data_IF_034670872908
#
_entry.id   IF_034670872908
#
_cell.length_a   1.000
_cell.length_b   1.000
_cell.length_c   1.000
_cell.angle_alpha   90.00
_cell.angle_beta   90.00
_cell.angle_gamma   90.00
#
_symmetry.space_group_name_H-M   'P 1'
#
loop_
_entity.id
_entity.type
_entity.pdbx_description
1 polymer ?
#
# COMPACT_ATOMS: atom_id res chain seq x y z
N UNK A 1 -3.41 27.09 23.42
CA UNK A 1 -4.61 26.10 22.86
C UNK A 1 -4.26 25.96 21.18
N UNK A 2 -3.82 26.43 20.51
CA UNK A 2 -3.31 26.07 19.37
C UNK A 2 -2.62 25.09 18.89
N UNK A 3 -1.46 24.45 19.83
CA UNK A 3 -0.65 23.68 19.63
C UNK A 3 -1.36 22.33 19.65
N UNK A 4 -2.15 22.02 20.95
CA UNK A 4 -2.76 20.61 21.25
C UNK A 4 -3.73 20.53 19.56
N UNK A 5 -4.08 21.52 18.94
CA UNK A 5 -4.82 20.83 17.82
C UNK A 5 -3.93 20.93 16.35
N UNK A 6 -2.66 21.42 16.63
CA UNK A 6 -1.93 20.77 15.60
C UNK A 6 -1.60 19.15 15.66
N UNK A 7 -1.43 18.86 17.10
CA UNK A 7 -1.03 17.56 17.40
C UNK A 7 -1.69 16.41 16.86
N UNK A 8 -2.83 17.47 17.59
CA UNK A 8 -4.24 16.04 17.25
C UNK A 8 -4.43 15.89 15.49
N UNK A 9 -3.93 17.11 14.69
CA UNK A 9 -4.24 16.71 13.03
C UNK A 9 -3.49 15.88 12.21
N UNK A 10 -2.04 16.55 12.99
CA UNK A 10 -1.20 15.46 12.50
C UNK A 10 -0.96 13.88 12.61
N UNK A 11 -1.84 13.44 14.48
CA UNK A 11 -1.69 12.34 14.66
C UNK A 11 -2.43 11.25 13.66
N UNK A 12 -3.69 11.96 13.75
CA UNK A 12 -4.79 11.96 12.86
C UNK A 12 -4.28 11.22 11.52
N UNK A 13 -3.30 12.12 10.43
CA UNK A 13 -3.23 12.44 9.52
C UNK A 13 -1.97 10.71 9.23
N UNK A 14 -1.24 11.20 10.43
CA UNK A 14 -0.52 9.57 10.49
C UNK A 14 -0.99 8.28 11.30
N UNK A 15 -2.23 8.08 11.44
CA UNK A 15 -3.32 7.13 11.86
C UNK A 15 -3.53 6.76 10.53
N UNK A 16 -4.24 7.47 9.42
CA UNK A 16 -4.81 7.24 8.26
C UNK A 16 -3.28 6.45 7.21
N UNK A 17 -2.68 7.07 7.27
CA UNK A 17 -1.18 6.85 6.21
C UNK A 17 -0.61 5.16 7.06
N UNK A 18 -1.07 4.69 8.47
CA UNK A 18 -1.04 3.54 9.42
C UNK A 18 -1.66 2.45 8.62
N UNK A 19 -2.71 2.98 8.84
CA UNK A 19 -4.32 2.07 8.20
C UNK A 19 -3.89 1.69 6.21
N UNK A 20 -3.69 2.85 6.00
CA UNK A 20 -3.65 2.60 4.73
C UNK A 20 -2.22 1.42 4.40
N UNK A 21 -1.45 1.46 4.95
CA UNK A 21 0.10 0.69 4.95
C UNK A 21 0.00 -0.68 5.10
N UNK A 22 -1.24 -1.08 6.64
CA UNK A 22 -1.49 -2.69 6.76
C UNK A 22 -2.84 -2.44 6.57
N UNK A 23 -3.35 -1.96 5.30
CA UNK A 23 -4.17 -2.49 4.50
C UNK A 23 -3.94 -3.21 3.43
N UNK A 24 -2.75 -2.28 2.77
CA UNK A 24 -1.90 -2.71 1.83
C UNK A 24 -1.11 -3.89 1.84
N UNK A 25 -0.58 -4.20 3.54
CA UNK A 25 0.15 -5.48 3.73
C UNK A 25 -1.03 -6.48 3.46
N UNK A 26 -1.61 -6.71 4.04
CA UNK A 26 -3.04 -7.69 4.30
C UNK A 26 -3.20 -7.85 2.86
N UNK A 27 -3.65 -7.03 1.98
CA UNK A 27 -3.94 -7.10 0.31
C UNK A 27 -3.18 -7.79 -0.18
N UNK A 28 -1.76 -7.88 -0.15
CA UNK A 28 -0.64 -8.19 -0.32
C UNK A 28 -0.61 -9.96 0.13
N UNK A 29 -0.84 -10.18 1.31
CA UNK A 29 -1.01 -11.39 1.89
C UNK A 29 -2.08 -12.18 1.24
N UNK A 30 -3.63 -11.48 1.79
CA UNK A 30 -4.29 -12.47 1.27
C UNK A 30 -4.21 -12.66 -0.69
N UNK A 31 -3.68 -12.07 -1.39
CA UNK A 31 -3.00 -12.34 -2.86
C UNK A 31 -2.62 -13.49 -2.48
N UNK A 32 -1.27 -13.55 -1.77
CA UNK A 32 -0.81 -14.41 -1.94
C UNK A 32 -0.83 -15.81 -1.38
N UNK A 33 -1.86 -15.89 -0.60
CA UNK A 33 -2.40 -17.01 -0.20
C UNK A 33 -3.33 -17.66 -1.60
N UNK A 34 -3.59 -16.78 -3.04
CA UNK A 34 -4.39 -17.25 -3.42
C UNK A 34 -5.61 -17.18 -3.26
N UNK A 35 -6.28 -16.37 -2.08
CA UNK A 35 -7.75 -16.43 -2.01
C UNK A 35 -8.53 -15.81 -2.98
N UNK A 36 -9.56 -16.50 -3.36
CA UNK A 36 -10.93 -16.11 -4.50
C UNK A 36 -11.11 -14.91 -4.10
N UNK A 37 -11.05 -14.51 -3.27
CA UNK A 37 -11.95 -12.91 -2.76
C UNK A 37 -10.64 -11.74 -3.00
N UNK A 38 -9.83 -12.06 -2.94
CA UNK A 38 -8.79 -11.07 -3.10
C UNK A 38 -8.51 -10.04 -3.82
N UNK A 39 -9.03 -10.11 -4.96
CA UNK A 39 -9.38 -9.24 -6.27
C UNK A 39 -10.51 -8.39 -5.75
N UNK A 40 -11.58 -9.01 -5.18
CA UNK A 40 -12.73 -8.31 -4.63
C UNK A 40 -11.89 -7.30 -3.28
N UNK A 41 -11.26 -7.82 -2.38
CA UNK A 41 -10.49 -7.15 -1.69
C UNK A 41 -9.69 -5.45 -2.56
N UNK A 42 -8.99 -5.97 -2.91
CA UNK A 42 -8.06 -4.83 -3.74
C UNK A 42 -9.65 -3.46 -4.20
N UNK A 43 -10.29 -4.13 -5.07
CA UNK A 43 -11.18 -3.19 -5.95
C UNK A 43 -11.92 -2.23 -4.69
N UNK A 44 -12.74 -3.08 -3.96
CA UNK A 44 -13.10 -2.43 -2.47
C UNK A 44 -12.17 -1.03 -1.99
N UNK A 45 -11.25 -1.64 -1.24
CA UNK A 45 -10.31 -1.22 -0.51
C UNK A 45 -9.33 -0.06 -1.43
N UNK A 46 -9.28 0.10 -2.75
CA UNK A 46 -9.14 1.49 -3.61
C UNK A 46 -10.29 2.27 -3.52
N UNK A 47 -11.50 1.53 -3.50
CA UNK A 47 -12.40 3.01 -3.08
C UNK A 47 -12.77 3.22 -1.63
N UNK A 48 -12.61 2.69 -0.90
CA UNK A 48 -12.10 3.25 0.86
C UNK A 48 -11.40 4.03 0.94
N UNK A 49 -10.28 3.81 0.33
CA UNK A 49 -8.86 5.21 0.29
C UNK A 49 -9.49 6.19 -0.54
N UNK A 50 -9.55 6.23 -1.42
CA UNK A 50 -10.06 6.89 -2.76
C UNK A 50 -10.97 8.06 -2.06
N UNK A 51 -12.12 7.22 -1.26
CA UNK A 51 -13.44 8.21 -0.35
C UNK A 51 -12.75 8.90 1.02
N UNK A 52 -11.33 8.17 1.61
CA UNK A 52 -11.61 8.87 2.74
C UNK A 52 -10.36 9.93 2.49
N UNK A 53 -9.78 9.81 1.35
CA UNK A 53 -8.61 10.62 0.98
C UNK A 53 -9.76 12.29 0.04
N UNK A 54 -10.53 11.91 -0.64
CA UNK A 54 -11.99 13.02 -1.03
C UNK A 54 -12.35 13.62 0.29
N UNK A 55 -12.53 12.88 0.98
CA UNK A 55 -13.20 13.32 2.38
C UNK A 55 -12.71 14.29 3.43
N UNK A 56 -11.17 13.78 3.28
CA UNK A 56 -9.74 14.69 4.11
C UNK A 56 -9.42 15.81 3.35
N UNK A 57 -9.69 15.95 2.03
CA UNK A 57 -9.25 17.32 1.18
C UNK A 57 -10.48 17.99 1.43
N UNK A 58 -11.94 17.49 1.19
CA UNK A 58 -13.12 18.21 0.77
C UNK A 58 -13.31 18.74 2.69
N UNK A 59 -12.77 18.35 3.59
CA UNK A 59 -13.00 19.15 4.83
C UNK A 59 -12.32 19.89 4.87
N UNK A 60 -10.93 19.91 5.12
CA UNK A 60 -9.59 20.67 4.87
C UNK A 60 -10.09 22.45 3.90
N UNK A 61 -10.81 22.17 2.66
CA UNK A 61 -10.83 22.70 1.82
C UNK A 61 -12.38 24.16 2.17
N UNK A 62 -13.02 23.32 3.05
CA UNK A 62 -14.56 23.57 3.54
C UNK A 62 -13.99 24.82 4.83
N UNK A 63 -12.67 24.55 5.01
CA UNK A 63 -12.10 25.10 6.32
C UNK A 63 -11.39 26.28 6.27
N UNK A 64 -11.09 26.40 4.66
CA UNK A 64 -10.22 27.32 4.02
C UNK A 64 -10.96 28.19 2.95
N UNK A 65 -12.32 28.01 2.94
CA UNK A 65 -12.67 29.00 2.01
C UNK A 65 -12.27 29.16 0.25
N UNK A 66 -11.43 27.46 -0.15
CA UNK A 66 -11.09 28.12 -1.50
C UNK A 66 -11.90 27.97 -2.74
N UNK A 67 -11.87 28.59 -3.56
CA UNK A 67 -13.27 28.23 -4.69
C UNK A 67 -13.03 27.45 -5.63
N UNK A 68 -13.35 26.25 -5.95
CA UNK A 68 -12.79 24.46 -6.23
C UNK A 68 -13.14 23.70 -7.15
N UNK A 69 -14.59 24.11 -8.20
CA UNK A 69 -14.79 23.29 -8.90
C UNK A 69 -13.62 22.67 -9.77
N UNK A 70 -12.79 23.47 -10.36
CA UNK A 70 -11.94 22.77 -11.01
C UNK A 70 -11.39 21.98 -10.18
N UNK A 71 -10.43 22.33 -9.29
CA UNK A 71 -9.88 21.63 -8.14
C UNK A 71 -10.67 19.84 -7.86
N UNK A 72 -11.81 20.51 -7.12
CA UNK A 72 -12.30 18.87 -7.21
C UNK A 72 -12.70 17.59 -8.59
N UNK A 73 -13.03 18.39 -10.13
CA UNK A 73 -13.31 17.57 -10.93
C UNK A 73 -11.63 16.76 -10.73
N UNK A 74 -10.21 17.63 -10.53
CA UNK A 74 -9.33 16.98 -10.84
C UNK A 74 -8.96 16.05 -9.82
N UNK A 75 -9.20 15.95 -8.38
CA UNK A 75 -9.38 15.04 -7.56
C UNK A 75 -10.14 13.68 -8.37
N UNK A 76 -11.37 14.35 -8.57
CA UNK A 76 -12.35 12.84 -8.80
C UNK A 76 -11.75 12.27 -9.88
N UNK A 77 -11.46 12.90 -11.23
CA UNK A 77 -10.50 12.44 -12.21
C UNK A 77 -8.83 11.66 -11.57
N UNK A 78 -8.69 11.89 -10.57
CA UNK A 78 -7.45 11.04 -10.28
C UNK A 78 -7.80 10.03 -9.45
N UNK A 79 -8.87 9.81 -8.59
CA UNK A 79 -9.31 8.78 -7.88
C UNK A 79 -9.63 7.55 -9.05
N UNK A 80 -10.65 8.17 -10.23
CA UNK A 80 -11.18 7.90 -10.87
C UNK A 80 -10.76 6.68 -11.95
N UNK A 81 -9.38 7.45 -12.22
CA UNK A 81 -8.22 7.23 -12.88
C UNK A 81 -7.56 5.83 -12.01
N UNK A 82 -7.15 5.61 -10.74
CA UNK A 82 -6.69 4.49 -10.35
C UNK A 82 -7.92 3.63 -9.96
N UNK A 83 -9.03 3.93 -9.88
CA UNK A 83 -9.57 2.78 -9.30
C UNK A 83 -9.95 2.28 -10.89
N UNK A 84 -9.80 2.40 -12.40
CA UNK A 84 -10.13 2.14 -13.64
C UNK A 84 -8.42 1.09 -14.21
N UNK A 85 -7.56 1.90 -13.28
CA UNK A 85 -6.40 0.99 -13.38
C UNK A 85 -6.66 0.14 -12.68
N UNK A 86 -7.32 -0.19 -11.53
CA UNK A 86 -6.92 -1.43 -10.57
C UNK A 86 -8.03 -2.18 -11.66
N UNK A 87 -9.22 -1.97 -11.89
CA UNK A 87 -10.09 -3.07 -12.94
C UNK A 87 -9.29 -3.48 -13.75
N UNK A 88 -8.58 -2.56 -14.66
CA UNK A 88 -8.07 -3.34 -16.00
C UNK A 88 -6.94 -4.07 -15.30
N UNK A 89 -5.83 -4.09 -14.13
CA UNK A 89 -5.19 -4.85 -13.48
C UNK A 89 -5.79 -6.19 -12.94
N UNK A 90 -7.47 -6.26 -12.70
CA UNK A 90 -8.03 -7.43 -12.46
C UNK A 90 -8.21 -8.11 -13.57
N UNK A 91 -8.12 -7.36 -15.23
CA UNK A 91 -8.74 -8.16 -15.65
C UNK A 91 -7.14 -8.88 -16.31
N UNK A 92 -6.21 -8.73 -16.25
CA UNK A 92 -5.23 -9.18 -16.87
C UNK A 92 -4.26 -10.01 -15.72
N UNK A 93 -5.08 -10.14 -14.65
CA UNK A 93 -5.19 -11.09 -13.88
C UNK A 93 -5.36 -12.50 -14.22
N UNK A 94 -7.04 -12.25 -14.52
CA UNK A 94 -8.10 -12.84 -14.54
C UNK A 94 -8.17 -13.87 -15.96
N UNK A 95 -7.46 -13.25 -16.91
CA UNK A 95 -7.26 -13.57 -18.00
C UNK A 95 -5.72 -13.85 -18.35
N UNK A 96 -4.79 -13.92 -16.75
CA UNK A 96 -3.59 -14.91 -16.94
C UNK A 96 -2.34 -13.93 -17.72
N UNK A 97 -2.60 -12.96 -17.96
CA UNK A 97 -1.24 -12.25 -18.43
C UNK A 97 -0.08 -12.10 -17.47
N UNK A 98 -0.80 -11.85 -16.40
CA UNK A 98 0.17 -11.84 -15.19
C UNK A 98 0.06 -12.24 -14.00
N UNK A 99 0.80 -12.83 -13.40
CA UNK A 99 0.56 -13.29 -12.01
C UNK A 99 -0.22 -12.51 -11.12
N UNK A 100 -1.26 -13.67 -10.16
CA UNK A 100 -1.89 -12.73 -9.17
C UNK A 100 -1.09 -11.47 -8.40
N UNK A 101 0.16 -12.20 -7.70
CA UNK A 101 1.19 -11.78 -6.74
C UNK A 101 1.58 -10.57 -7.83
N UNK A 102 2.15 -10.41 -9.03
CA UNK A 102 3.09 -9.52 -10.09
C UNK A 102 1.55 -8.46 -9.89
N UNK A 103 0.19 -8.87 -9.88
CA UNK A 103 -0.92 -8.00 -10.15
C UNK A 103 -1.19 -6.98 -8.58
N UNK A 104 -0.98 -7.58 -7.82
CA UNK A 104 -1.07 -6.96 -6.34
C UNK A 104 0.23 -5.90 -6.13
N UNK A 105 1.57 -6.41 -6.61
CA UNK A 105 2.77 -5.83 -6.64
C UNK A 105 2.08 -4.54 -7.64
N UNK A 106 1.35 -4.60 -8.66
CA UNK A 106 1.28 -3.63 -9.42
C UNK A 106 0.02 -2.38 -8.82
N UNK A 107 -0.65 -3.24 -8.52
CA UNK A 107 -2.09 -2.47 -7.52
C UNK A 107 -1.48 -1.30 -6.46
N UNK A 108 -0.42 -2.02 -5.62
CA UNK A 108 0.32 -1.14 -4.44
C UNK A 108 1.34 -0.09 -5.32
N UNK A 109 1.86 -0.24 -5.90
CA UNK A 109 2.47 0.77 -7.14
C UNK A 109 1.91 1.97 -7.34
N UNK A 110 0.47 1.55 -7.88
CA UNK A 110 -0.55 2.24 -8.79
C UNK A 110 -0.92 3.25 -7.26
N UNK A 111 -1.51 2.50 -6.49
CA UNK A 111 -2.05 3.24 -5.25
C UNK A 111 -0.82 3.97 -4.35
N UNK A 112 0.22 3.96 -4.17
CA UNK A 112 1.83 4.66 -4.08
C UNK A 112 1.40 5.75 -4.69
N UNK A 113 1.57 5.61 -5.80
CA UNK A 113 1.62 6.62 -6.91
C UNK A 113 0.77 7.83 -7.39
N UNK A 114 -0.58 7.14 -6.95
CA UNK A 114 -1.94 7.86 -6.69
C UNK A 114 -1.89 9.07 -5.35
N UNK A 115 -1.54 8.57 -4.15
CA UNK A 115 -1.35 8.95 -2.67
C UNK A 115 -0.24 9.76 -2.84
N UNK A 116 1.00 9.52 -3.44
CA UNK A 116 2.06 10.48 -3.80
C UNK A 116 1.66 11.92 -4.32
N UNK A 117 0.74 11.63 -5.62
CA UNK A 117 0.52 12.89 -6.25
C UNK A 117 -0.81 13.31 -5.59
N UNK A 118 -2.07 13.04 -4.73
CA UNK A 118 -2.85 13.83 -3.75
C UNK A 118 -1.60 14.40 -2.57
N UNK A 119 -0.62 13.68 -2.46
CA UNK A 119 0.55 14.58 -1.59
C UNK A 119 0.62 15.43 -2.28
N UNK A 120 1.41 16.16 -3.68
CA UNK A 120 1.71 16.95 -4.41
C UNK A 120 0.99 17.82 -4.46
N UNK A 121 -0.19 17.97 -5.20
CA UNK A 121 -1.21 18.62 -5.38
C UNK A 121 -2.44 19.05 -4.06
N UNK A 122 -2.64 18.08 -3.40
CA UNK A 122 -3.78 18.19 -2.23
C UNK A 122 -3.07 18.43 -1.11
N UNK A 123 -2.80 17.41 -0.54
CA UNK A 123 -1.90 17.88 1.01
C UNK A 123 -0.47 17.55 1.34
N UNK A 124 0.46 17.81 2.04
CA UNK A 124 1.75 17.13 1.93
C UNK A 124 1.50 16.24 2.99
N UNK A 125 1.00 15.97 3.77
CA UNK A 125 1.35 14.34 4.31
C UNK A 125 0.99 13.37 3.30
N UNK A 126 0.24 13.05 2.61
CA UNK A 126 0.26 12.31 1.20
C UNK A 126 0.89 11.82 0.56
N UNK A 127 2.20 13.34 0.61
CA UNK A 127 3.32 12.73 0.06
C UNK A 127 4.51 12.09 0.53
N UNK A 128 4.65 11.84 1.89
CA UNK A 128 5.30 10.70 2.53
C UNK A 128 4.59 9.73 2.57
N UNK A 129 3.21 9.17 2.44
CA UNK A 129 2.80 8.11 2.71
C UNK A 129 2.47 7.69 1.54
N UNK A 130 2.63 8.15 0.52
CA UNK A 130 3.55 7.64 -0.88
C UNK A 130 4.51 6.98 -1.00
N UNK A 131 5.24 7.89 -0.51
CA UNK A 131 6.81 7.60 -0.60
C UNK A 131 6.79 6.10 0.03
N UNK A 132 6.42 5.98 1.43
CA UNK A 132 6.71 4.70 2.61
C UNK A 132 5.86 3.66 1.65
N UNK A 133 4.47 3.61 1.26
CA UNK A 133 4.01 2.89 0.11
C UNK A 133 4.55 2.23 -0.97
N UNK A 134 5.95 3.51 -1.97
CA UNK A 134 6.73 2.88 -2.99
C UNK A 134 7.50 2.34 -2.40
N UNK A 135 8.23 2.45 -1.51
CA UNK A 135 9.48 1.76 -0.44
C UNK A 135 9.27 0.69 -0.31
N UNK A 136 7.74 0.72 0.24
CA UNK A 136 7.41 -1.06 0.83
C UNK A 136 6.92 -1.63 -0.68
N UNK A 137 6.41 -1.23 -1.65
CA UNK A 137 6.44 -2.02 -2.63
C UNK A 137 7.89 -2.57 -3.43
N UNK A 138 8.62 -1.75 -3.48
CA UNK A 138 10.19 -1.77 -3.80
C UNK A 138 10.78 -2.87 -3.45
N UNK A 139 10.78 -2.83 -1.60
CA UNK A 139 10.97 -3.87 -0.87
C UNK A 139 10.63 -5.25 -0.59
N UNK A 140 9.20 -5.41 -1.30
CA UNK A 140 8.83 -6.51 -1.24
C UNK A 140 9.05 -7.16 -3.07
N UNK A 141 9.32 -6.40 -3.58
CA UNK A 141 9.65 -6.89 -5.33
C UNK A 141 11.05 -7.05 -4.93
N UNK A 142 11.65 -6.42 -4.38
CA UNK A 142 13.05 -6.81 -4.25
C UNK A 142 13.33 -8.01 -3.51
N UNK A 143 12.24 -8.55 -2.44
CA UNK A 143 12.43 -9.43 -1.49
C UNK A 143 12.20 -10.77 -2.60
N UNK A 144 10.98 -10.73 -3.54
CA UNK A 144 10.81 -11.66 -3.71
C UNK A 144 11.57 -12.61 -4.82
N UNK A 145 12.70 -11.34 -5.56
CA UNK A 145 13.72 -11.30 -6.36
C UNK A 145 14.58 -12.23 -5.50
N UNK A 146 15.04 -11.72 -4.56
CA UNK A 146 16.54 -12.21 -3.46
C UNK A 146 15.89 -12.77 -1.95
N UNK A 147 14.74 -13.49 -2.38
CA UNK A 147 14.29 -14.54 -0.91
C UNK A 147 14.93 -15.68 -0.77
N UNK A 148 15.62 -16.28 -2.10
CA UNK A 148 16.56 -17.18 -2.08
C UNK A 148 18.11 -17.06 -1.00
N UNK A 149 18.25 -15.45 -1.51
CA UNK A 149 19.46 -15.16 -0.56
C UNK A 149 19.62 -15.13 1.26
N UNK A 150 18.51 -14.84 1.26
CA UNK A 150 18.13 -14.90 2.71
C UNK A 150 17.80 -16.39 3.36
N UNK A 151 16.90 -16.94 2.41
CA UNK A 151 16.54 -18.29 2.97
C UNK A 151 17.61 -19.45 2.76
N UNK A 152 18.46 -19.48 1.70
CA UNK A 152 19.76 -20.38 1.47
C UNK A 152 20.72 -20.52 3.11
N UNK A 153 21.28 -19.03 3.20
CA UNK A 153 21.77 -19.09 4.42
C UNK A 153 21.21 -19.02 5.92
N UNK A 154 19.88 -18.74 5.97
CA UNK A 154 19.23 -19.24 6.90
C UNK A 154 18.90 -21.18 7.19
N UNK A 155 18.66 -21.64 5.86
CA UNK A 155 18.66 -23.20 6.10
C UNK A 155 20.05 -23.59 6.29
N UNK A 156 21.19 -23.26 5.83
CA UNK A 156 22.33 -23.62 6.11
C UNK A 156 22.94 -23.64 7.59
N UNK A 157 22.75 -22.69 8.25
CA UNK A 157 22.70 -22.31 9.84
C UNK A 157 21.68 -23.03 10.49
N UNK A 158 20.27 -23.35 10.08
CA UNK A 158 19.26 -24.12 11.11
C UNK A 158 20.17 -25.60 11.02
N UNK A 159 20.63 -25.99 9.58
CA UNK A 159 20.89 -27.36 9.42
C UNK A 159 22.42 -27.98 10.32
N UNK A 160 22.81 -26.84 10.13
CA UNK A 160 24.48 -26.95 11.00
C UNK A 160 24.45 -26.34 12.41
N UNK A 161 23.25 -25.74 12.84
CA UNK A 161 22.48 -25.95 14.46
C UNK A 161 22.58 -27.48 15.01
N UNK A 162 20.96 -27.93 13.98
CA UNK A 162 20.61 -29.39 14.24
C UNK A 162 21.97 -30.00 14.56
N UNK A 163 22.71 -30.43 13.69
CA UNK A 163 23.72 -30.97 13.20
C UNK A 163 24.70 -31.30 14.59
N UNK A 164 25.13 -29.67 14.81
CA UNK A 164 25.88 -29.51 16.22
C UNK A 164 25.24 -30.11 17.62
N UNK A 165 23.93 -29.44 17.28
CA UNK A 165 22.81 -30.67 19.01
C UNK A 165 23.04 -31.61 19.20
N UNK A 166 22.82 -31.98 17.89
CA UNK A 166 22.56 -33.90 17.48
C UNK A 166 23.62 -34.69 18.03
N UNK A 167 25.14 -33.98 17.92
CA UNK A 167 25.93 -34.39 17.88
C UNK A 167 26.35 -34.49 19.25
N UNK A 168 26.12 -33.18 20.18
CA UNK A 168 26.31 -32.55 21.84
C UNK A 168 25.06 -34.17 22.23
N UNK A 169 24.28 -34.43 21.83
CA UNK A 169 23.67 -36.05 22.55
C UNK A 169 23.94 -37.19 22.07
N UNK A 170 24.65 -37.62 21.48
CA UNK A 170 25.51 -38.43 20.82
C UNK A 170 26.84 -38.91 21.51
N UNK A 171 27.23 -37.86 22.19
CA UNK A 171 28.30 -37.56 23.32
C UNK A 171 28.04 -37.68 24.92
#
# INVERSE_FOLDING_TARGET
MENQNLRHLWSTRFIVGLIILLLAFIGLILTNMKATSAWRFWQIITVIIALLALGLSLYHRHVKKIPTAVLIWHEILHWLGLMGSVYIMSIYVDIGIISSFIGALGVLALLAQAIFLAGIYIESTFLLIGIALGLFAISIAWMETHLFLLIIPILIIAVLAIAYFARRKSE
#
